data_IF_073300132083
#
_entry.id   IF_073300132083
#
_cell.length_a   1.000
_cell.length_b   1.000
_cell.length_c   1.000
_cell.angle_alpha   90.00
_cell.angle_beta   90.00
_cell.angle_gamma   90.00
#
_symmetry.space_group_name_H-M   'P 1'
#
loop_
_entity.id
_entity.type
_entity.pdbx_description
1 polymer ?
#
# COMPACT_ATOMS: atom_id res chain seq x y z
N UNK A 1 -7.44 9.88 1.76
CA UNK A 1 -7.08 8.27 1.29
C UNK A 1 -8.32 7.94 1.36
N UNK A 2 -8.80 6.73 0.85
CA UNK A 2 -9.97 6.34 -0.03
C UNK A 2 -9.85 5.19 1.59
N UNK A 3 -10.95 5.24 2.19
CA UNK A 3 -11.51 3.84 3.07
C UNK A 3 -11.02 2.73 2.57
N UNK A 4 -10.49 2.08 3.24
CA UNK A 4 -10.47 0.28 2.55
C UNK A 4 -10.64 -0.83 3.55
N UNK A 5 -10.87 -1.90 3.25
CA UNK A 5 -11.37 -2.88 4.34
C UNK A 5 -9.82 -2.96 5.40
N UNK A 6 -8.57 -2.83 4.97
CA UNK A 6 -7.93 -3.10 5.78
C UNK A 6 -6.85 -0.80 6.03
N UNK A 7 -7.91 -0.12 6.02
CA UNK A 7 -7.53 0.97 6.23
C UNK A 7 -7.13 1.21 8.28
N UNK A 8 -7.44 0.42 8.89
CA UNK A 8 -7.16 -0.23 10.14
C UNK A 8 -5.23 -0.65 10.37
N UNK A 9 -5.59 -1.36 9.21
CA UNK A 9 -4.08 -1.85 9.59
C UNK A 9 -2.52 -1.57 9.10
N UNK A 10 -3.30 -0.05 7.89
CA UNK A 10 -1.90 1.07 7.39
C UNK A 10 -2.21 2.15 8.28
N UNK A 11 -0.75 2.26 8.36
CA UNK A 11 -0.45 3.73 9.03
C UNK A 11 0.99 4.38 7.70
N UNK A 12 0.14 5.31 7.61
CA UNK A 12 0.78 6.40 6.50
C UNK A 12 1.48 7.59 6.50
N UNK A 13 1.17 7.75 8.05
CA UNK A 13 1.30 8.81 8.48
C UNK A 13 3.08 9.39 7.95
N UNK A 14 3.92 8.97 7.98
CA UNK A 14 4.99 9.73 7.70
C UNK A 14 5.02 9.52 6.15
N UNK A 15 4.66 8.48 5.64
CA UNK A 15 4.80 8.96 3.83
C UNK A 15 3.83 10.04 3.36
N UNK A 16 2.71 11.14 4.03
CA UNK A 16 2.16 12.04 4.27
C UNK A 16 3.00 12.96 4.75
N UNK A 17 3.32 12.84 5.86
CA UNK A 17 4.48 13.77 5.80
C UNK A 17 5.46 14.64 4.67
N UNK A 18 6.05 13.41 4.11
CA UNK A 18 7.51 13.57 3.08
C UNK A 18 6.61 13.93 2.03
N UNK A 19 5.49 13.52 1.51
CA UNK A 19 4.81 14.49 0.48
C UNK A 19 4.07 15.78 0.71
N UNK A 20 3.55 15.63 1.72
CA UNK A 20 3.96 17.06 2.20
C UNK A 20 4.67 18.06 2.46
N UNK A 21 6.15 17.59 2.71
CA UNK A 21 7.05 18.51 2.53
C UNK A 21 8.09 18.91 1.48
N UNK A 22 8.10 17.78 0.59
CA UNK A 22 8.60 17.70 -0.55
C UNK A 22 7.37 18.38 -2.21
N UNK A 23 6.38 18.08 -2.01
CA UNK A 23 5.00 18.65 -2.87
C UNK A 23 4.42 20.03 -2.29
N UNK A 24 4.70 21.03 -2.40
CA UNK A 24 3.87 22.20 -1.94
C UNK A 24 2.27 22.87 -2.48
N UNK A 25 2.38 22.04 -3.77
CA UNK A 25 0.92 22.10 -4.77
C UNK A 25 0.16 21.03 -4.34
N UNK A 26 -1.25 22.07 -3.94
CA UNK A 26 -2.59 20.81 -3.41
C UNK A 26 -2.96 19.92 -3.60
N UNK A 27 -2.99 20.04 -5.74
CA UNK A 27 -3.86 18.99 -6.30
C UNK A 27 -2.47 18.15 -7.16
N UNK A 28 -1.42 18.58 -7.32
CA UNK A 28 -0.73 17.31 -7.21
C UNK A 28 -0.31 16.15 -5.79
N UNK A 29 -0.35 17.00 -4.60
CA UNK A 29 -0.34 16.37 -3.45
C UNK A 29 -1.78 15.40 -3.65
N UNK A 30 -3.05 15.71 -4.26
CA UNK A 30 -4.41 14.96 -4.26
C UNK A 30 -4.08 13.97 -5.08
N UNK A 31 -3.37 14.20 -6.60
CA UNK A 31 -2.75 13.40 -7.52
C UNK A 31 -1.99 12.21 -6.66
N UNK A 32 -0.99 12.34 -5.94
CA UNK A 32 0.36 11.64 -5.74
C UNK A 32 -0.45 10.95 -4.32
N UNK A 33 -1.83 11.17 -3.71
CA UNK A 33 -1.82 10.37 -2.39
C UNK A 33 -3.02 9.52 -3.61
N UNK A 34 -3.70 9.84 -4.57
CA UNK A 34 -4.38 8.94 -5.02
C UNK A 34 -3.54 7.22 -6.00
N UNK A 35 -2.44 7.96 -6.26
CA UNK A 35 -1.42 7.57 -6.45
C UNK A 35 -0.64 6.37 -5.88
N UNK A 36 -0.31 6.27 -4.68
CA UNK A 36 -0.35 5.62 -3.40
C UNK A 36 -1.18 4.90 -3.41
N UNK A 37 -2.62 5.17 -3.25
CA UNK A 37 -3.93 4.54 -2.53
C UNK A 37 -3.82 2.98 -3.32
N UNK A 38 -3.99 3.50 -4.95
CA UNK A 38 -3.72 2.43 -5.98
C UNK A 38 -2.75 1.95 -6.17
N UNK A 39 -1.59 2.05 -5.42
CA UNK A 39 -0.21 0.88 -5.92
C UNK A 39 -0.51 0.02 -4.20
N UNK A 40 -0.65 0.70 -3.26
CA UNK A 40 -1.24 -0.03 -2.29
C UNK A 40 -2.05 -0.95 -2.11
N UNK A 41 -3.17 -0.84 -2.50
CA UNK A 41 -4.60 -1.64 -3.13
C UNK A 41 -4.03 -2.42 -4.00
N UNK A 42 -3.44 -2.21 -5.06
CA UNK A 42 -3.25 -3.32 -6.05
C UNK A 42 -2.42 -4.40 -4.87
N UNK A 43 -0.81 -3.84 -4.66
CA UNK A 43 -0.18 -4.47 -3.59
C UNK A 43 -1.03 -5.37 -2.40
N UNK A 44 -1.68 -5.35 -1.76
CA UNK A 44 -2.31 -5.73 -0.65
C UNK A 44 -3.34 -6.83 -1.47
N UNK A 45 -4.18 -6.44 -2.20
CA UNK A 45 -4.99 -7.28 -2.90
C UNK A 45 -4.06 -8.73 -3.75
N UNK A 46 -2.66 -7.93 -4.44
CA UNK A 46 -2.31 -9.26 -5.10
C UNK A 46 -1.68 -9.98 -4.03
N UNK A 47 -1.38 -9.69 -2.75
CA UNK A 47 -0.94 -10.53 -1.49
C UNK A 47 -1.80 -11.45 -1.05
N UNK A 48 -2.94 -10.76 -0.82
CA UNK A 48 -4.15 -12.12 -0.57
C UNK A 48 -4.33 -13.20 -2.10
N UNK A 49 -4.25 -12.27 -2.65
CA UNK A 49 -4.77 -13.45 -4.02
C UNK A 49 -3.66 -14.43 -3.91
N UNK A 50 -2.65 -14.44 -3.61
CA UNK A 50 -1.19 -15.29 -3.61
C UNK A 50 -1.78 -16.45 -2.71
N UNK A 51 -2.22 -16.23 -1.54
CA UNK A 51 -2.34 -16.95 -0.41
C UNK A 51 -3.66 -17.81 0.16
N UNK A 52 -4.49 -16.60 -0.97
CA UNK A 52 -6.07 -17.43 -0.91
C UNK A 52 -5.93 -18.35 -2.38
N UNK A 53 -6.63 -19.42 -1.75
CA UNK A 53 -6.92 -21.08 -2.97
C UNK A 53 -7.69 -20.13 -4.26
N UNK A 54 -7.03 -20.59 -5.34
CA UNK A 54 -7.20 -19.77 -6.56
C UNK A 54 -9.09 -20.09 -6.71
N UNK A 55 -9.96 -21.05 -6.33
CA UNK A 55 -11.35 -21.54 -6.35
C UNK A 55 -11.94 -20.06 -5.91
N UNK A 56 -11.24 -19.01 -4.77
CA UNK A 56 -11.76 -18.65 -3.84
C UNK A 56 -11.60 -17.12 -4.28
N UNK A 57 -10.89 -16.61 -5.64
CA UNK A 57 -10.47 -15.54 -5.77
C UNK A 57 -11.46 -14.73 -6.60
N UNK A 58 -12.23 -15.31 -7.03
CA UNK A 58 -13.24 -14.46 -7.99
C UNK A 58 -14.28 -14.04 -6.70
N UNK A 59 -14.69 -14.89 -6.19
CA UNK A 59 -15.16 -14.45 -4.90
C UNK A 59 -15.00 -13.19 -3.98
N UNK A 60 -13.78 -13.63 -3.89
CA UNK A 60 -12.79 -11.99 -3.23
C UNK A 60 -13.00 -10.98 -4.41
N UNK A 61 -12.36 -11.28 -5.19
CA UNK A 61 -12.74 -9.87 -5.76
C UNK A 61 -14.01 -9.10 -6.25
N UNK A 62 -15.19 -10.12 -6.82
CA UNK A 62 -16.16 -9.60 -6.49
C UNK A 62 -16.80 -8.97 -4.78
N UNK A 63 -16.29 -9.13 -4.24
CA UNK A 63 -16.39 -8.42 -2.23
C UNK A 63 -15.67 -7.08 -2.58
N UNK A 64 -14.43 -7.39 -3.18
CA UNK A 64 -13.23 -6.10 -2.76
C UNK A 64 -14.14 -5.36 -4.29
N UNK A 65 -14.43 -5.59 -5.01
CA UNK A 65 -15.13 -4.31 -5.92
C UNK A 65 -16.61 -4.03 -6.00
N UNK A 66 -17.44 -4.69 -5.66
CA UNK A 66 -18.87 -4.49 -4.45
C UNK A 66 -19.01 -3.57 -3.42
N UNK A 67 -18.05 -4.03 -2.27
CA UNK A 67 -17.73 -3.27 -0.76
C UNK A 67 -16.46 -3.21 -0.53
N UNK A 68 -15.50 -2.31 -1.28
CA UNK A 68 -13.95 -2.25 -0.95
C UNK A 68 -13.79 -1.64 0.88
N UNK A 69 -15.15 -1.27 1.33
CA UNK A 69 -15.02 -0.84 2.38
C UNK A 69 -15.33 -2.18 3.76
N UNK A 70 -15.68 -2.68 3.45
CA UNK A 70 -16.33 -3.90 4.39
C UNK A 70 -15.37 -4.77 4.71
N UNK A 71 -15.39 -5.03 6.58
CA UNK A 71 -14.50 -5.31 7.25
C UNK A 71 -14.70 -6.32 7.24
N UNK A 72 -15.88 -7.47 7.17
CA UNK A 72 -16.05 -8.98 6.51
C UNK A 72 -15.22 -9.47 5.42
N UNK A 73 -14.63 -8.85 4.64
CA UNK A 73 -13.92 -8.92 3.46
C UNK A 73 -12.63 -9.86 4.33
N UNK A 74 -11.81 -9.43 5.69
CA UNK A 74 -10.46 -9.26 5.93
C UNK A 74 -11.52 -11.09 6.55
N UNK A 75 -12.49 -11.04 7.65
CA UNK A 75 -13.07 -12.31 8.24
C UNK A 75 -13.15 -13.37 6.92
N UNK A 76 -13.23 -13.32 5.61
CA UNK A 76 -13.59 -13.90 4.45
C UNK A 76 -12.73 -14.52 4.44
N UNK A 77 -11.42 -13.48 4.31
CA UNK A 77 -9.86 -14.29 3.90
C UNK A 77 -9.50 -14.84 4.73
N UNK A 78 -9.53 -14.39 6.42
CA UNK A 78 -9.25 -15.37 7.66
C UNK A 78 -9.80 -16.81 7.63
N UNK A 79 -10.90 -16.74 7.51
CA UNK A 79 -11.46 -18.36 7.40
C UNK A 79 -10.77 -19.07 6.36
N UNK A 80 -10.33 -18.42 5.50
CA UNK A 80 -9.74 -19.61 3.96
C UNK A 80 -8.00 -19.53 4.12
N UNK A 81 -7.29 -18.62 4.93
CA UNK A 81 -5.66 -18.59 4.99
C UNK A 81 -5.54 -19.16 5.95
N UNK A 82 -4.22 -19.92 6.10
CA UNK A 82 -3.62 -20.44 7.06
C UNK A 82 -3.18 -19.72 8.25
N UNK A 83 -2.18 -18.34 7.41
CA UNK A 83 -1.42 -17.65 7.77
C UNK A 83 -2.39 -16.54 8.53
N UNK A 84 -1.95 -15.36 9.44
CA UNK A 84 -2.33 -14.55 9.86
C UNK A 84 -2.32 -13.31 8.95
N UNK A 85 -3.72 -13.42 8.17
CA UNK A 85 -4.20 -12.09 7.22
C UNK A 85 -3.80 -10.62 7.95
N UNK A 86 -4.10 -10.37 9.03
CA UNK A 86 -3.57 -8.90 9.59
C UNK A 86 -1.70 -8.59 9.35
N UNK A 87 -1.18 -9.87 9.72
CA UNK A 87 0.31 -9.60 9.93
C UNK A 87 0.72 -9.68 8.41
N UNK A 88 0.55 -10.40 7.46
CA UNK A 88 0.55 -10.41 6.42
C UNK A 88 0.77 -9.28 5.78
N UNK A 89 -0.37 -8.85 5.31
CA UNK A 89 -1.16 -6.89 5.13
C UNK A 89 -0.21 -6.14 6.12
N UNK A 90 0.10 -6.12 7.01
CA UNK A 90 0.76 -5.78 7.64
C UNK A 90 1.99 -5.17 7.34
N UNK A 91 2.70 -6.40 6.56
CA UNK A 91 4.26 -6.82 6.21
C UNK A 91 4.19 -6.28 5.03
N UNK A 92 3.12 -6.10 4.24
CA UNK A 92 3.23 -5.91 2.44
C UNK A 92 2.97 -4.54 2.50
N UNK A 93 1.98 -4.18 3.27
CA UNK A 93 2.10 -2.54 3.13
C UNK A 93 2.91 -1.51 3.76
N UNK A 94 4.00 -2.26 4.82
CA UNK A 94 5.02 -1.33 5.38
C UNK A 94 6.11 -1.99 4.23
N UNK A 95 6.27 -2.52 3.26
CA UNK A 95 7.59 -3.09 2.44
C UNK A 95 6.84 -1.74 1.13
N UNK A 96 5.59 -1.85 1.06
CA UNK A 96 5.72 -1.14 -0.30
C UNK A 96 5.47 0.51 0.58
N UNK A 97 5.17 0.87 1.59
CA UNK A 97 5.47 2.13 2.01
C UNK A 97 6.40 2.53 2.00
N UNK A 98 8.11 1.31 2.64
CA UNK A 98 9.66 1.83 2.44
C UNK A 98 9.64 1.97 1.46
N UNK A 99 9.10 1.18 0.32
CA UNK A 99 9.65 1.18 -1.45
C UNK A 99 9.20 2.76 -2.01
N UNK A 100 7.98 3.38 -1.74
CA UNK A 100 7.08 4.83 -1.83
C UNK A 100 8.07 5.35 -1.06
N UNK A 101 8.36 5.90 0.33
CA UNK A 101 9.55 6.34 0.71
C UNK A 101 10.42 6.40 0.02
N UNK A 102 11.65 5.40 0.00
CA UNK A 102 12.63 5.52 -0.63
C UNK A 102 12.85 6.73 -1.90
N UNK A 103 11.46 6.50 -3.02
CA UNK A 103 11.26 7.46 -3.77
C UNK A 103 10.91 9.18 -3.56
N UNK A 104 10.56 9.36 -2.66
CA UNK A 104 10.22 10.69 -1.86
C UNK A 104 11.36 11.01 -1.43
N UNK A 105 12.53 10.31 -0.33
CA UNK A 105 13.48 10.62 -0.20
C UNK A 105 14.34 11.19 -0.77
N UNK A 106 15.33 11.90 -0.08
CA UNK A 106 16.63 12.73 -0.91
C UNK A 106 17.69 11.59 -1.28
N UNK A 107 17.61 11.34 -2.51
CA UNK A 107 18.58 10.60 -3.20
C UNK A 107 19.55 11.34 -2.40
N UNK A 108 20.81 10.91 -1.49
CA UNK A 108 22.16 11.59 -1.60
C UNK A 108 22.79 11.49 -3.05
N UNK A 109 22.63 11.94 -4.10
CA UNK A 109 24.11 12.61 -4.93
C UNK A 109 24.69 13.01 -4.25
N UNK A 110 25.52 12.00 -3.49
CA UNK A 110 26.91 12.25 -2.82
C UNK A 110 27.33 11.01 -3.20
N UNK A 111 27.83 10.68 -4.72
CA UNK A 111 29.03 9.59 -4.72
C UNK A 111 29.25 9.59 -6.51
N UNK A 112 30.75 10.53 -5.83
CA UNK A 112 31.63 10.18 -6.54
C UNK A 112 31.56 10.99 -7.95
N UNK A 113 31.85 12.28 -7.99
CA UNK A 113 32.54 13.27 -8.97
C UNK A 113 33.96 13.46 -8.32
N UNK A 114 35.13 12.10 -9.04
CA UNK A 114 36.81 12.86 -8.60
C UNK A 114 36.63 13.67 -9.69
N UNK A 115 36.43 14.99 -8.91
CA UNK A 115 37.32 16.34 -9.80
C UNK A 115 38.86 15.78 -9.99
N UNK A 116 39.50 15.24 -11.21
CA UNK A 116 40.49 15.12 -11.55
C UNK A 116 40.99 16.19 -12.81
N UNK A 117 41.43 17.00 -12.14
CA UNK A 117 41.95 18.34 -12.37
C UNK A 117 43.32 17.96 -13.77
#
# INVERSE_FOLDING_TARGET
>A
MSKLFYDHLVDMAELEKLVKKNVKDAEARNEIYGLIDEIVHHRVVGCILERLPEHHHKEFLDHVHSRAHDEGILDYVRERVVEDVEEFIKREVYLVGTELLAMFAPKNEELQRPDLH
#
